data_IF_262221920702
#
_entry.id   IF_262221920702
#
_cell.length_a   1.000
_cell.length_b   1.000
_cell.length_c   1.000
_cell.angle_alpha   90.00
_cell.angle_beta   90.00
_cell.angle_gamma   90.00
#
_symmetry.space_group_name_H-M   'P 1'
#
loop_
_entity.id
_entity.type
_entity.pdbx_description
1 polymer ?
#
# COMPACT_ATOMS: atom_id res chain seq x y z
N UNK A 1 12.08 25.47 -3.15
CA UNK A 1 12.31 24.28 -1.90
C UNK A 1 12.59 24.76 -0.54
N UNK A 2 12.59 24.37 0.52
CA UNK A 2 12.79 24.63 1.88
C UNK A 2 14.44 23.73 2.13
N UNK A 3 15.47 24.32 1.36
CA UNK A 3 16.78 23.69 1.41
C UNK A 3 17.55 24.07 3.25
N UNK A 4 17.01 24.14 4.30
CA UNK A 4 17.44 24.82 5.77
C UNK A 4 16.98 23.36 6.64
N UNK A 5 15.45 23.29 5.95
CA UNK A 5 14.72 22.22 6.89
C UNK A 5 15.33 20.88 7.38
N UNK A 6 15.76 20.01 6.20
CA UNK A 6 16.02 18.93 6.43
C UNK A 6 18.06 18.83 7.10
N UNK A 7 18.56 19.81 6.62
CA UNK A 7 20.12 20.04 7.41
C UNK A 7 20.13 20.19 8.62
N UNK A 8 18.51 20.89 9.30
CA UNK A 8 18.29 21.58 10.33
C UNK A 8 18.11 20.17 11.23
N UNK A 9 16.74 19.83 10.97
CA UNK A 9 16.67 18.39 11.15
C UNK A 9 17.52 17.17 11.77
N UNK A 10 17.96 16.89 10.44
CA UNK A 10 19.43 16.22 10.71
C UNK A 10 20.36 16.29 11.91
N UNK A 11 20.45 17.60 11.92
CA UNK A 11 21.72 18.20 12.96
C UNK A 11 20.83 18.17 14.46
N UNK A 12 19.91 18.30 14.54
CA UNK A 12 18.94 18.38 15.73
C UNK A 12 19.29 16.52 16.06
N UNK A 13 18.79 15.90 14.95
CA UNK A 13 18.35 14.51 15.56
C UNK A 13 20.46 13.74 15.70
N UNK A 14 21.49 14.15 15.24
CA UNK A 14 23.04 14.22 15.45
C UNK A 14 23.25 14.50 16.83
N UNK A 15 22.99 15.98 17.19
CA UNK A 15 22.79 16.17 18.80
C UNK A 15 22.46 15.41 19.42
N UNK A 16 20.98 14.96 19.08
CA UNK A 16 20.37 13.84 20.50
C UNK A 16 20.62 12.42 20.27
N UNK A 17 21.44 12.15 19.66
CA UNK A 17 21.92 10.59 19.27
C UNK A 17 22.26 9.94 20.84
N UNK A 18 23.59 11.02 20.98
CA UNK A 18 24.32 10.29 22.24
C UNK A 18 23.51 10.10 23.57
N UNK A 19 22.52 11.36 23.88
CA UNK A 19 21.38 11.03 24.97
C UNK A 19 20.79 9.80 25.07
N UNK A 20 20.12 9.54 23.44
CA UNK A 20 19.21 8.05 23.18
C UNK A 20 20.00 7.18 23.48
N UNK A 21 21.25 6.98 23.39
CA UNK A 21 21.94 5.85 23.10
C UNK A 21 22.22 5.34 24.84
N UNK A 22 22.75 6.77 25.70
CA UNK A 22 22.88 6.41 26.75
C UNK A 22 21.44 5.83 27.50
N UNK A 23 20.31 6.38 27.00
CA UNK A 23 19.26 5.86 27.26
C UNK A 23 18.79 4.40 27.23
N UNK A 24 19.35 3.81 26.07
CA UNK A 24 19.12 2.33 25.61
C UNK A 24 20.24 1.65 26.33
N UNK A 25 21.37 1.93 26.40
CA UNK A 25 22.16 1.19 27.04
C UNK A 25 21.64 1.26 28.55
N UNK A 26 21.56 1.92 29.58
CA UNK A 26 20.61 2.28 30.68
C UNK A 26 20.12 1.17 31.05
N UNK A 27 18.76 0.98 30.31
CA UNK A 27 17.42 0.63 29.71
C UNK A 27 17.91 -1.05 30.13
N UNK A 28 19.08 -1.02 28.98
CA UNK A 28 19.68 -3.17 29.09
C UNK A 28 20.30 -3.01 30.04
N UNK A 29 21.22 -1.98 30.79
CA UNK A 29 21.86 -2.67 31.82
C UNK A 29 21.25 -2.40 33.01
N UNK A 30 19.93 -2.12 33.25
CA UNK A 30 18.69 -2.30 34.19
C UNK A 30 18.06 -3.59 34.24
N UNK A 31 17.48 -4.22 33.44
CA UNK A 31 16.95 -5.82 32.50
C UNK A 31 18.26 -6.22 32.87
N UNK A 32 19.14 -6.33 32.54
CA UNK A 32 20.13 -7.40 33.04
C UNK A 32 20.41 -7.55 34.94
N UNK A 33 19.14 -7.03 35.38
CA UNK A 33 19.47 -7.20 36.91
C UNK A 33 17.78 -6.94 37.22
N UNK A 34 17.14 -7.73 36.60
CA UNK A 34 15.68 -7.70 37.17
C UNK A 34 15.15 -6.86 38.81
N UNK A 35 15.72 -7.87 39.81
CA UNK A 35 15.84 -7.10 40.82
C UNK A 35 15.28 -5.74 41.16
N UNK A 36 16.27 -5.00 40.46
CA UNK A 36 16.73 -3.49 40.77
C UNK A 36 14.94 -2.84 39.74
N UNK A 37 14.42 -3.68 39.33
CA UNK A 37 13.28 -2.89 38.57
C UNK A 37 11.76 -3.06 39.53
N UNK A 38 11.75 -4.61 40.30
CA UNK A 38 11.07 -4.61 41.20
C UNK A 38 10.54 -3.23 42.16
N UNK A 39 11.57 -2.47 42.12
CA UNK A 39 11.06 -0.84 42.96
C UNK A 39 10.17 -0.41 42.05
N UNK A 40 8.89 0.49 42.24
CA UNK A 40 8.69 1.73 41.64
C UNK A 40 9.60 2.74 41.43
N UNK A 41 10.58 3.21 41.80
CA UNK A 41 11.24 3.88 41.19
C UNK A 41 12.36 3.83 40.36
N UNK A 42 12.41 2.79 40.25
CA UNK A 42 13.22 2.03 39.10
C UNK A 42 12.91 1.89 37.84
N UNK A 43 11.26 1.66 38.09
CA UNK A 43 10.48 1.34 37.29
C UNK A 43 10.47 2.71 35.98
N UNK A 44 9.88 3.66 37.19
CA UNK A 44 10.18 5.13 36.77
C UNK A 44 10.72 5.88 35.74
N UNK A 45 12.04 5.37 36.49
CA UNK A 45 13.71 5.82 35.97
C UNK A 45 13.52 5.10 34.44
N UNK A 46 13.08 3.45 34.37
CA UNK A 46 12.87 3.00 33.16
C UNK A 46 12.32 3.34 31.94
N UNK A 47 11.20 3.56 32.41
CA UNK A 47 9.67 4.38 31.82
C UNK A 47 10.37 5.48 30.93
N UNK A 48 10.90 6.85 31.71
CA UNK A 48 11.38 7.87 31.61
C UNK A 48 12.15 7.43 30.66
N UNK A 49 13.43 6.57 30.36
CA UNK A 49 14.34 6.07 29.52
C UNK A 49 14.02 5.98 28.58
N UNK A 50 12.79 4.98 28.14
CA UNK A 50 12.33 4.78 27.20
C UNK A 50 11.26 5.84 26.00
N UNK A 51 10.88 7.00 27.41
CA UNK A 51 10.32 7.85 26.28
C UNK A 51 11.14 8.52 25.28
N UNK A 52 12.66 8.16 25.95
CA UNK A 52 13.87 9.66 25.38
C UNK A 52 14.13 8.37 24.47
N UNK A 53 14.29 7.10 24.45
CA UNK A 53 14.94 6.32 23.47
C UNK A 53 13.93 6.11 22.08
N UNK A 54 12.48 6.00 22.79
CA UNK A 54 11.71 6.00 21.52
C UNK A 54 11.08 7.65 21.09
N UNK A 55 11.44 8.55 21.36
CA UNK A 55 11.51 10.00 21.26
C UNK A 55 11.89 10.50 19.55
N UNK A 56 12.36 9.58 18.81
CA UNK A 56 12.70 9.81 17.13
C UNK A 56 12.23 9.02 16.53
N UNK A 57 12.41 9.89 15.19
CA UNK A 57 11.90 9.22 14.39
C UNK A 57 13.03 8.65 13.48
N UNK A 58 12.84 7.46 13.41
CA UNK A 58 13.98 6.32 12.43
C UNK A 58 12.95 6.38 10.99
N UNK A 59 14.43 6.45 10.20
CA UNK A 59 14.35 5.95 8.60
C UNK A 59 14.62 4.75 7.83
N UNK A 60 14.70 3.96 9.15
CA UNK A 60 14.73 2.25 8.76
C UNK A 60 13.47 1.87 8.41
N UNK A 61 13.13 0.45 7.70
CA UNK A 61 12.02 -0.23 7.62
C UNK A 61 12.16 -0.85 9.16
N UNK A 62 11.25 -1.13 9.89
CA UNK A 62 10.54 -2.03 10.63
C UNK A 62 10.78 -3.37 9.33
N UNK A 63 10.82 -4.65 10.93
CA UNK A 63 10.66 -5.64 10.24
C UNK A 63 9.15 -6.07 9.84
N UNK A 64 8.62 -7.06 9.11
CA UNK A 64 7.02 -7.23 9.12
C UNK A 64 7.05 -8.00 9.89
N UNK A 65 8.09 -9.15 10.31
CA UNK A 65 7.21 -10.05 12.10
C UNK A 65 6.40 -10.42 11.89
N UNK A 66 6.41 -11.37 10.40
CA UNK A 66 5.14 -12.59 10.11
C UNK A 66 5.96 -13.32 9.93
N UNK A 67 6.43 -14.42 10.75
CA UNK A 67 7.41 -16.00 11.04
C UNK A 67 6.89 -16.96 10.41
N UNK A 68 5.17 -17.09 10.84
CA UNK A 68 4.19 -17.66 10.77
C UNK A 68 2.66 -17.23 10.40
N UNK A 69 2.20 -18.66 9.67
CA UNK A 69 0.81 -18.21 10.12
C UNK A 69 -0.45 -19.43 9.58
N UNK A 70 -1.48 -19.38 9.91
CA UNK A 70 -2.69 -20.48 9.76
C UNK A 70 -2.81 -20.82 8.54
N UNK A 71 -2.94 -21.76 7.90
CA UNK A 71 -3.65 -22.18 6.83
C UNK A 71 -3.93 -23.43 7.01
N UNK A 72 -5.67 -23.69 6.86
CA UNK A 72 -6.19 -25.10 7.12
C UNK A 72 -6.09 -25.50 8.46
N UNK A 73 -5.72 -24.67 9.44
CA UNK A 73 -5.41 -25.03 10.76
C UNK A 73 -4.41 -26.13 11.17
N UNK A 74 -3.47 -25.54 9.97
CA UNK A 74 -1.92 -26.00 10.67
C UNK A 74 -1.19 -24.37 10.51
N UNK A 75 -0.42 -24.68 11.36
CA UNK A 75 1.09 -23.46 11.55
C UNK A 75 1.89 -23.42 10.67
N UNK A 76 2.23 -22.81 9.20
CA UNK A 76 2.98 -22.74 8.56
C UNK A 76 4.26 -21.73 8.56
N UNK A 77 5.14 -21.95 8.50
CA UNK A 77 6.51 -20.92 8.21
C UNK A 77 6.53 -20.32 7.13
N UNK A 78 6.59 -18.76 7.53
CA UNK A 78 7.00 -17.75 6.45
C UNK A 78 7.74 -17.35 6.02
N UNK A 79 8.58 -16.87 5.23
CA UNK A 79 9.74 -16.25 4.95
C UNK A 79 9.86 -15.65 3.96
N UNK A 80 10.13 -14.23 4.33
CA UNK A 80 10.43 -13.26 3.53
C UNK A 80 11.24 -13.56 2.34
N UNK A 81 11.26 -13.38 0.83
CA UNK A 81 11.80 -13.40 -0.40
C UNK A 81 11.71 -12.26 -1.11
N UNK A 82 13.11 -11.39 -1.69
CA UNK A 82 12.89 -10.84 -2.76
C UNK A 82 12.58 -11.45 -4.11
N UNK A 83 11.68 -11.09 -4.37
CA UNK A 83 11.01 -11.62 -6.07
C UNK A 83 11.48 -10.94 -6.74
N UNK A 84 11.75 -9.53 -6.63
CA UNK A 84 12.32 -8.60 -7.92
C UNK A 84 12.77 -7.33 -6.77
N UNK A 85 13.77 -6.97 -7.23
CA UNK A 85 14.06 -5.49 -7.08
C UNK A 85 14.44 -4.52 -8.19
N UNK A 86 14.22 -3.31 -7.27
CA UNK A 86 14.58 -1.94 -8.40
C UNK A 86 15.37 -1.19 -7.20
N UNK A 87 16.20 0.20 -7.66
CA UNK A 87 16.72 1.28 -6.58
C UNK A 87 15.41 2.13 -5.92
N UNK A 88 13.76 1.64 -6.28
CA UNK A 88 13.30 2.49 -5.58
C UNK A 88 11.87 1.58 -4.61
N UNK A 89 12.30 0.14 -5.15
CA UNK A 89 11.56 -0.67 -4.38
C UNK A 89 11.53 -1.97 -4.35
N UNK A 90 11.09 -2.96 -3.38
CA UNK A 90 11.57 -4.12 -3.84
C UNK A 90 9.78 -4.82 -4.08
N UNK A 91 9.87 -6.14 -4.97
CA UNK A 91 8.91 -6.94 -4.78
C UNK A 91 8.86 -8.14 -3.53
N UNK A 92 8.32 -8.02 -2.26
CA UNK A 92 8.30 -8.77 -1.60
C UNK A 92 7.58 -9.96 -1.79
N UNK A 93 8.20 -11.60 -1.78
CA UNK A 93 6.95 -12.53 -1.51
C UNK A 93 7.32 -13.22 0.01
N UNK A 94 5.98 -13.11 0.30
CA UNK A 94 6.07 -14.15 1.41
C UNK A 94 5.89 -15.22 0.89
N UNK A 95 6.85 -16.17 0.84
CA UNK A 95 6.51 -17.56 0.78
C UNK A 95 6.90 -18.19 1.65
N UNK A 96 5.65 -19.59 1.91
CA UNK A 96 4.88 -20.26 2.87
C UNK A 96 6.13 -21.39 2.54
N UNK A 97 6.63 -22.06 3.77
CA UNK A 97 7.71 -23.09 3.45
C UNK A 97 7.17 -24.60 2.85
N UNK A 98 5.82 -24.50 3.17
CA UNK A 98 4.88 -26.09 2.73
C UNK A 98 4.24 -25.58 1.17
N UNK A 99 4.70 -25.89 0.39
CA UNK A 99 3.99 -25.43 -0.98
C UNK A 99 2.59 -25.61 -0.74
N UNK A 100 1.76 -24.69 -0.90
CA UNK A 100 0.51 -24.66 -1.08
C UNK A 100 -0.09 -23.67 -2.14
N UNK A 101 -0.89 -24.75 -3.26
CA UNK A 101 -1.29 -23.65 -4.28
C UNK A 101 -2.22 -22.57 -3.59
N UNK A 102 -2.07 -21.31 -4.13
CA UNK A 102 -3.08 -20.53 -3.87
C UNK A 102 -2.75 -19.16 -4.67
N UNK A 103 -3.94 -18.32 -4.89
CA UNK A 103 -4.16 -17.34 -5.70
C UNK A 103 -2.73 -16.32 -5.38
N UNK A 104 -2.63 -16.32 -6.39
CA UNK A 104 -0.98 -14.94 -6.62
C UNK A 104 -1.58 -13.83 -6.62
N UNK A 105 -1.31 -13.28 -5.38
CA UNK A 105 -2.04 -11.71 -5.28
C UNK A 105 -0.77 -10.66 -4.73
N UNK A 106 -0.50 -9.25 -5.86
CA UNK A 106 0.16 -8.88 -5.55
C UNK A 106 -1.15 -7.58 -4.71
N UNK A 107 0.06 -6.98 -3.48
CA UNK A 107 -0.30 -6.17 -2.92
C UNK A 107 0.42 -4.97 -3.11
N UNK A 108 -0.66 -3.73 -3.72
CA UNK A 108 0.40 -2.60 -4.16
C UNK A 108 -0.04 -1.62 -2.64
N UNK A 109 1.23 -1.65 -1.64
CA UNK A 109 1.12 -0.57 -0.30
C UNK A 109 1.37 0.55 -1.02
N UNK A 110 0.60 1.84 0.28
CA UNK A 110 1.01 3.03 -0.36
C UNK A 110 1.99 3.70 0.50
N UNK A 111 2.77 4.43 -0.16
CA UNK A 111 3.93 5.24 0.13
C UNK A 111 3.63 6.34 0.62
N UNK A 112 2.59 6.62 1.84
CA UNK A 112 2.51 7.86 2.63
C UNK A 112 2.82 8.10 3.32
N UNK A 113 4.48 7.94 3.58
CA UNK A 113 4.98 8.49 4.40
C UNK A 113 5.48 7.49 5.29
N UNK A 114 4.88 6.17 5.23
CA UNK A 114 5.48 5.01 5.66
C UNK A 114 5.98 3.71 5.29
N UNK A 115 6.59 2.90 6.12
CA UNK A 115 6.74 1.46 5.37
C UNK A 115 5.75 0.69 4.73
N UNK A 116 5.94 -0.41 3.85
CA UNK A 116 4.87 -1.14 3.79
C UNK A 116 4.50 -2.27 4.90
N UNK A 117 5.20 -2.27 5.84
CA UNK A 117 4.95 -2.55 7.18
C UNK A 117 4.11 -2.61 7.83
N UNK A 118 3.66 -1.11 7.75
CA UNK A 118 1.79 -0.87 8.31
C UNK A 118 1.06 -1.69 8.05
N UNK A 119 1.45 -2.39 6.41
CA UNK A 119 0.06 -3.24 6.31
C UNK A 119 0.19 -4.70 6.82
N UNK A 120 1.27 -4.54 8.47
CA UNK A 120 1.32 -6.17 8.39
C UNK A 120 0.20 -6.78 8.79
N UNK A 121 -0.67 -6.65 9.64
CA UNK A 121 -2.02 -6.78 9.95
C UNK A 121 -2.82 -7.83 8.46
N UNK A 122 -2.93 -6.46 7.60
CA UNK A 122 -3.35 -6.78 6.66
C UNK A 122 -2.96 -8.10 5.54
N UNK A 123 -1.64 -8.16 5.46
CA UNK A 123 -0.56 -9.30 4.45
C UNK A 123 -0.97 -10.51 5.47
N UNK A 124 -1.11 -10.31 6.92
CA UNK A 124 -0.98 -11.89 8.06
C UNK A 124 -2.57 -11.89 7.86
N UNK A 125 -3.19 -11.34 7.63
CA UNK A 125 -4.68 -12.02 7.06
C UNK A 125 -4.78 -12.76 5.85
N UNK A 126 -4.01 -12.28 4.82
CA UNK A 126 -4.03 -12.35 3.45
C UNK A 126 -3.44 -13.88 3.55
N UNK A 127 -2.31 -14.05 4.13
CA UNK A 127 -1.18 -15.03 4.24
C UNK A 127 -1.96 -16.47 4.44
N UNK A 128 -3.30 -16.80 5.38
CA UNK A 128 -3.95 -17.54 5.47
C UNK A 128 -4.42 -18.31 3.81
N UNK A 129 -4.84 -17.27 2.91
CA UNK A 129 -5.56 -17.92 1.72
C UNK A 129 -4.75 -18.06 0.37
N UNK A 130 -4.13 -16.98 0.36
CA UNK A 130 -3.35 -16.20 -1.07
C UNK A 130 -1.67 -16.98 -0.92
N UNK A 131 -1.32 -16.54 -1.80
CA UNK A 131 0.12 -16.62 -2.14
C UNK A 131 0.49 -14.91 -2.53
N UNK A 132 1.16 -14.45 -1.26
CA UNK A 132 1.39 -12.31 -1.18
C UNK A 132 2.71 -12.31 -1.96
N UNK A 133 2.15 -11.27 -2.47
CA UNK A 133 3.16 -10.20 -3.00
C UNK A 133 3.00 -9.20 -2.54
N UNK A 134 4.18 -8.28 -2.01
CA UNK A 134 3.62 -6.62 -1.41
C UNK A 134 4.89 -5.25 -2.25
N UNK A 135 4.50 -4.53 -2.30
CA UNK A 135 5.38 -3.63 -3.01
C UNK A 135 6.60 -2.96 -1.62
N UNK A 136 7.35 -2.91 -1.87
CA UNK A 136 7.89 -2.23 -0.44
C UNK A 136 9.21 -1.36 -0.25
N UNK A 137 8.62 0.02 -0.84
CA UNK A 137 9.10 1.15 -1.16
C UNK A 137 10.26 1.66 -0.74
N UNK A 138 11.86 1.62 -1.12
CA UNK A 138 12.77 2.12 -0.21
C UNK A 138 13.12 3.76 -0.01
N UNK A 139 13.32 3.72 0.57
CA UNK A 139 13.82 5.55 1.14
C UNK A 139 14.64 6.39 0.47
N UNK A 140 13.66 7.45 -0.05
CA UNK A 140 13.92 8.01 -1.36
C UNK A 140 15.14 8.77 -0.63
N UNK A 141 15.51 9.11 0.30
CA UNK A 141 16.94 9.89 0.88
C UNK A 141 18.53 8.41 1.14
N UNK A 142 17.92 7.10 0.87
CA UNK A 142 19.03 6.53 0.48
C UNK A 142 19.47 5.80 -0.92
N UNK A 143 18.44 6.92 -1.81
CA UNK A 143 18.47 6.09 -3.32
C UNK A 143 19.55 7.20 -3.96
N UNK A 144 20.34 7.11 -4.72
CA UNK A 144 21.45 7.55 -5.39
C UNK A 144 20.70 8.58 -6.70
N UNK A 145 21.42 9.47 -6.72
CA UNK A 145 20.87 10.46 -7.89
C UNK A 145 20.45 9.67 -8.89
N UNK A 146 22.00 9.45 -9.37
CA UNK A 146 22.03 8.00 -10.58
C UNK A 146 21.29 7.36 -10.95
N UNK A 147 20.27 6.69 -9.79
CA UNK A 147 19.47 5.59 -9.89
C UNK A 147 18.31 6.05 -10.52
N UNK A 148 18.46 7.60 -11.00
CA UNK A 148 17.18 8.50 -11.76
C UNK A 148 15.89 9.01 -11.17
N UNK A 149 14.95 9.24 -11.99
CA UNK A 149 13.67 9.92 -11.30
C UNK A 149 12.75 8.90 -11.02
N UNK A 150 11.85 8.84 -10.33
CA UNK A 150 10.83 8.47 -9.77
C UNK A 150 9.50 9.27 -9.08
N UNK A 151 8.34 9.62 -10.19
CA UNK A 151 7.55 9.42 -10.35
C UNK A 151 6.02 8.95 -10.31
N UNK A 152 5.16 10.02 -11.03
CA UNK A 152 3.77 8.93 -10.85
C UNK A 152 4.09 8.07 -12.15
N UNK A 153 4.29 8.29 -12.65
CA UNK A 153 4.97 7.33 -14.29
C UNK A 153 5.66 6.26 -13.95
N UNK A 154 6.64 6.33 -13.35
CA UNK A 154 7.10 5.39 -13.05
C UNK A 154 7.09 4.50 -11.91
N UNK A 155 6.30 5.10 -11.12
CA UNK A 155 5.38 4.57 -10.04
C UNK A 155 4.33 3.34 -10.03
N UNK A 156 3.50 3.71 -11.80
CA UNK A 156 2.80 2.88 -12.53
C UNK A 156 3.46 1.69 -13.16
N UNK A 157 4.85 2.04 -13.69
CA UNK A 157 5.78 1.52 -14.58
C UNK A 157 5.91 0.13 -14.07
N UNK A 158 6.33 0.59 -12.44
CA UNK A 158 6.46 -0.70 -11.49
C UNK A 158 5.70 -1.50 -10.82
N UNK A 159 4.29 -1.08 -10.98
CA UNK A 159 3.31 -1.50 -10.83
C UNK A 159 2.97 -2.58 -11.99
N UNK A 160 3.09 -1.87 -13.03
CA UNK A 160 3.00 -3.41 -14.18
C UNK A 160 4.11 -4.12 -14.22
N UNK A 161 5.41 -3.52 -14.07
CA UNK A 161 6.46 -4.60 -13.90
C UNK A 161 6.05 -6.06 -13.15
N UNK A 162 5.98 -5.48 -11.59
CA UNK A 162 5.55 -6.45 -10.73
C UNK A 162 4.53 -7.26 -11.27
N UNK A 163 3.11 -6.94 -11.75
CA UNK A 163 2.35 -7.64 -12.37
C UNK A 163 2.51 -8.52 -13.31
N UNK A 164 3.23 -7.70 -14.59
CA UNK A 164 4.26 -8.82 -15.44
C UNK A 164 5.35 -10.31 -14.84
N UNK A 165 6.02 -10.03 -14.00
CA UNK A 165 6.50 -10.83 -13.06
C UNK A 165 6.23 -11.88 -12.46
N UNK A 166 4.86 -11.56 -11.64
CA UNK A 166 4.14 -12.45 -10.98
C UNK A 166 3.28 -13.24 -12.08
N UNK A 167 2.81 -12.40 -13.62
CA UNK A 167 2.74 -13.48 -14.40
C UNK A 167 0.74 -13.06 -14.37
N UNK A 168 0.37 -13.91 -15.50
CA UNK A 168 -0.95 -14.60 -15.55
C UNK A 168 -1.83 -14.55 -14.74
N UNK A 169 -3.00 -14.55 -14.78
CA UNK A 169 -4.14 -14.75 -13.67
C UNK A 169 -3.63 -14.32 -12.55
N UNK A 170 -2.58 -13.61 -11.87
CA UNK A 170 -2.74 -12.74 -10.96
C UNK A 170 -3.97 -11.75 -10.46
N UNK A 171 -3.79 -11.64 -9.18
CA UNK A 171 -4.76 -10.82 -8.79
C UNK A 171 -3.67 -9.59 -7.65
N UNK A 172 -5.03 -8.32 -8.10
CA UNK A 172 -4.45 -7.10 -7.49
C UNK A 172 -4.99 -6.09 -6.46
N UNK A 173 -4.27 -5.78 -5.36
CA UNK A 173 -4.98 -5.51 -4.08
C UNK A 173 -4.37 -3.83 -3.82
N UNK A 174 -5.32 -2.58 -3.92
CA UNK A 174 -4.03 -1.44 -3.86
C UNK A 174 -5.19 -0.93 -3.05
N UNK A 175 -4.44 -0.37 -2.30
CA UNK A 175 -4.89 0.11 -0.86
C UNK A 175 -4.59 1.79 -0.70
N UNK A 176 -5.36 2.68 0.06
CA UNK A 176 -5.10 4.35 -0.25
C UNK A 176 -4.85 4.62 -1.34
N UNK A 177 -3.46 5.38 -1.60
CA UNK A 177 -3.06 6.18 -2.14
C UNK A 177 -2.50 5.28 -3.74
N UNK A 178 -2.43 3.85 -4.15
CA UNK A 178 -1.94 3.72 -4.81
C UNK A 178 -3.10 3.41 -6.14
N UNK A 179 -4.68 3.22 -5.55
CA UNK A 179 -5.52 3.16 -6.29
C UNK A 179 -5.51 3.43 -7.70
N UNK A 180 -5.16 4.62 -7.87
CA UNK A 180 -5.26 5.68 -9.12
C UNK A 180 -3.76 4.84 -10.22
N UNK A 181 -2.83 4.73 -9.28
CA UNK A 181 -1.70 3.82 -10.27
C UNK A 181 -2.13 2.23 -10.81
N UNK A 182 -2.36 2.13 -9.95
CA UNK A 182 -3.49 0.32 -10.26
C UNK A 182 -3.81 0.45 -11.24
N UNK A 183 -5.26 1.20 -11.02
CA UNK A 183 -5.57 1.47 -11.99
C UNK A 183 -5.17 1.70 -13.26
N UNK A 184 -4.14 2.48 -13.44
CA UNK A 184 -3.86 2.96 -14.66
C UNK A 184 -3.30 2.13 -15.47
N UNK A 185 -2.27 1.34 -14.56
CA UNK A 185 -1.39 -0.26 -14.83
C UNK A 185 -2.30 -1.09 -15.58
N UNK A 186 -3.34 -1.15 -14.65
CA UNK A 186 -4.04 -2.33 -15.19
C UNK A 186 -5.17 -2.32 -16.46
N UNK A 187 -5.09 -0.96 -17.11
CA UNK A 187 -5.72 -0.15 -17.98
C UNK A 187 -5.06 -0.30 -19.16
N UNK A 188 -3.48 0.18 -18.72
CA UNK A 188 -2.81 0.18 -19.84
C UNK A 188 -1.98 -1.43 -20.03
N UNK A 189 -2.20 -2.34 -19.16
CA UNK A 189 -2.27 -3.85 -19.44
C UNK A 189 -3.07 -3.98 -20.56
N UNK A 190 -4.62 -3.75 -19.98
CA UNK A 190 -5.53 -4.31 -20.85
C UNK A 190 -5.41 -3.59 -22.28
N UNK A 191 -5.37 -2.26 -22.25
CA UNK A 191 -5.15 -1.63 -23.45
C UNK A 191 -4.11 -2.59 -24.69
N UNK A 192 -2.94 -3.06 -23.88
CA UNK A 192 -1.88 -3.97 -24.73
C UNK A 192 -2.31 -5.39 -25.22
N UNK A 193 -3.88 -6.01 -24.46
CA UNK A 193 -4.18 -7.36 -24.39
C UNK A 193 -2.66 -8.14 -23.90
N UNK A 194 -1.82 -7.56 -22.71
CA UNK A 194 -1.03 -8.13 -22.10
C UNK A 194 -1.33 -9.59 -21.52
N UNK A 195 -0.68 -10.15 -21.79
CA UNK A 195 -1.37 -11.79 -21.24
C UNK A 195 -0.98 -11.60 -19.56
N UNK A 196 -0.47 -10.93 -19.39
CA UNK A 196 -0.30 -10.22 -17.00
C UNK A 196 -1.03 -10.09 -16.85
N UNK A 197 -2.54 -9.45 -17.82
CA UNK A 197 -3.30 -8.25 -16.97
C UNK A 197 -4.39 -9.30 -16.23
N UNK A 198 -4.45 -8.83 -14.83
CA UNK A 198 -4.74 -9.63 -13.67
C UNK A 198 -6.54 -9.63 -13.90
N UNK A 199 -6.81 -10.98 -12.95
CA UNK A 199 -8.05 -11.45 -13.31
C UNK A 199 -8.73 -10.69 -12.30
N UNK A 200 -8.46 -9.88 -11.07
CA UNK A 200 -8.81 -9.47 -10.59
C UNK A 200 -7.94 -7.95 -10.03
N UNK A 201 -9.03 -7.17 -9.99
CA UNK A 201 -8.51 -5.66 -9.40
C UNK A 201 -9.42 -5.41 -8.42
N UNK A 202 -8.59 -4.91 -6.95
CA UNK A 202 -9.20 -4.22 -6.11
C UNK A 202 -9.18 -2.95 -5.08
N UNK A 203 -10.04 -2.19 -5.34
CA UNK A 203 -9.12 -0.94 -4.84
C UNK A 203 -9.92 -0.51 -3.58
N UNK A 204 -9.08 -0.07 -2.63
CA UNK A 204 -9.63 -0.08 -0.90
C UNK A 204 -9.20 1.67 -0.50
N UNK A 205 -10.51 2.27 -0.26
CA UNK A 205 -10.22 3.19 0.47
C UNK A 205 -9.02 4.39 -0.21
N UNK A 206 -9.20 4.84 -1.82
CA UNK A 206 -8.42 4.90 -2.49
C UNK A 206 -9.04 6.24 -3.47
N UNK A 207 -8.28 7.29 -3.42
CA UNK A 207 -8.30 8.73 -4.45
C UNK A 207 -8.67 8.51 -5.72
N UNK A 208 -10.14 7.97 -6.46
CA UNK A 208 -10.41 8.03 -8.36
C UNK A 208 -10.78 8.87 -8.25
N UNK A 209 -11.73 9.62 -7.89
CA UNK A 209 -12.41 10.83 -7.91
C UNK A 209 -12.31 11.58 -6.70
N UNK A 210 -11.32 12.42 -6.72
CA UNK A 210 -11.57 13.48 -5.14
C UNK A 210 -12.11 14.73 -5.38
N UNK A 211 -12.83 14.63 -6.64
CA UNK A 211 -13.88 15.71 -6.76
C UNK A 211 -15.37 15.79 -5.98
N UNK A 212 -15.91 13.95 -5.44
CA UNK A 212 -16.66 13.39 -4.86
C UNK A 212 -16.74 13.64 -3.35
N UNK A 213 -17.17 14.43 -2.80
CA UNK A 213 -17.17 14.28 -1.60
C UNK A 213 -15.69 14.72 -0.75
N UNK A 214 -15.51 16.07 -0.73
CA UNK A 214 -13.93 16.33 -0.56
C UNK A 214 -14.21 16.26 0.92
N UNK A 215 -12.56 15.70 1.70
CA UNK A 215 -12.10 16.15 2.34
C UNK A 215 -11.52 17.02 3.45
N UNK A 216 -10.79 16.85 4.19
CA UNK A 216 -9.96 17.77 4.56
C UNK A 216 -8.05 17.63 3.95
N UNK A 217 -8.49 16.52 3.35
CA UNK A 217 -6.50 16.28 2.59
C UNK A 217 -7.12 17.25 1.06
N UNK A 218 -8.50 16.23 0.47
CA UNK A 218 -9.10 17.18 -0.57
C UNK A 218 -8.62 18.81 -0.90
N UNK A 219 -9.26 19.38 0.17
CA UNK A 219 -9.40 20.84 0.74
C UNK A 219 -7.64 21.24 0.86
N UNK A 220 -6.71 20.09 1.73
CA UNK A 220 -5.34 20.92 1.68
C UNK A 220 -4.51 20.86 0.58
N UNK A 221 -5.13 19.99 -0.40
CA UNK A 221 -4.26 19.97 -1.71
C UNK A 221 -4.81 20.58 -2.83
N UNK A 222 -5.85 21.61 -2.51
CA UNK A 222 -7.04 21.96 -3.67
C UNK A 222 -6.78 23.89 -3.30
N UNK A 223 -5.95 23.92 -1.83
CA UNK A 223 -5.38 25.45 -1.27
C UNK A 223 -4.68 25.99 -1.28
N UNK A 224 -3.94 25.69 -2.32
CA UNK A 224 -2.63 26.24 -2.89
C UNK A 224 -2.19 25.81 -4.31
N UNK A 225 -1.76 26.35 -4.90
CA UNK A 225 -0.94 26.20 -6.09
C UNK A 225 0.17 25.18 -6.13
N UNK A 226 0.75 24.03 -7.50
CA UNK A 226 1.53 23.10 -6.86
C UNK A 226 2.89 23.47 -6.56
N UNK A 227 3.38 24.67 -6.68
CA UNK A 227 4.80 25.58 -6.87
C UNK A 227 5.21 26.26 -5.04
N UNK A 228 3.40 25.96 -4.66
CA UNK A 228 3.49 26.22 -3.11
C UNK A 228 3.73 25.38 -2.89
N UNK A 229 3.39 24.03 -2.76
CA UNK A 229 3.68 22.56 -2.35
C UNK A 229 5.47 22.53 -2.39
N UNK A 230 6.01 22.38 -3.73
CA UNK A 230 7.53 22.56 -4.11
C UNK A 230 8.17 23.56 -3.42
N UNK A 231 7.58 24.49 -3.29
CA UNK A 231 8.42 25.32 -2.47
C UNK A 231 8.55 25.18 -0.76
N UNK A 232 7.84 24.97 -0.25
CA UNK A 232 6.98 24.96 1.06
C UNK A 232 7.57 23.12 1.84
N UNK A 233 7.66 22.27 0.99
CA UNK A 233 7.29 21.10 1.67
C UNK A 233 8.66 20.37 1.20
N UNK A 234 9.12 20.37 0.00
CA UNK A 234 9.99 19.76 -1.01
C UNK A 234 11.23 20.21 -0.19
N UNK A 235 12.26 19.53 0.37
CA UNK A 235 13.24 19.81 0.28
C UNK A 235 14.53 19.06 -0.18
N UNK A 236 15.96 19.04 0.35
CA UNK A 236 17.31 18.32 -0.42
C UNK A 236 17.87 16.99 0.61
N UNK A 237 18.26 15.90 0.12
CA UNK A 237 18.89 15.17 0.86
C UNK A 237 20.52 16.00 1.77
N UNK A 238 20.44 15.71 2.76
CA UNK A 238 21.95 16.93 2.94
C UNK A 238 23.24 15.33 2.36
N UNK A 239 24.22 16.04 2.63
CA UNK A 239 25.49 15.51 2.68
C UNK A 239 25.74 13.92 3.84
N UNK A 240 26.53 13.01 3.21
CA UNK A 240 26.14 11.83 4.01
C UNK A 240 25.47 10.65 3.94
N UNK A 241 24.21 10.77 3.00
CA UNK A 241 23.35 9.91 2.44
C UNK A 241 23.45 9.82 1.04
N UNK A 242 23.33 8.09 0.61
CA UNK A 242 23.50 7.71 -0.57
C UNK A 242 22.65 8.67 -1.71
N UNK A 243 21.45 8.94 -1.39
CA UNK A 243 20.33 9.89 -2.12
C UNK A 243 21.08 11.40 -1.91
N UNK A 244 21.96 11.79 -1.22
CA UNK A 244 22.69 13.64 -1.24
C UNK A 244 21.96 13.90 -2.92
N UNK A 245 21.45 15.31 -2.61
CA UNK A 245 21.46 16.29 -4.09
C UNK A 245 19.63 15.43 -3.66
N UNK A 246 18.98 14.42 -3.48
CA UNK A 246 18.20 14.50 -4.23
C UNK A 246 16.81 15.23 -3.55
N UNK A 247 16.06 15.58 -4.44
CA UNK A 247 14.83 16.26 -3.97
C UNK A 247 13.64 15.34 -3.57
N UNK A 248 13.36 15.52 -2.33
CA UNK A 248 12.54 14.59 -1.62
C UNK A 248 11.51 15.66 -0.83
N UNK A 249 10.20 14.82 -0.47
CA UNK A 249 9.31 15.32 0.67
C UNK A 249 9.47 14.70 1.64
N UNK A 250 10.42 15.21 2.55
CA UNK A 250 10.56 14.55 4.07
C UNK A 250 10.03 13.90 4.83
N UNK A 251 10.22 12.11 5.12
CA UNK A 251 9.12 11.66 6.54
C UNK A 251 9.02 12.84 7.52
N UNK A 252 10.28 13.68 8.20
CA UNK A 252 9.43 14.37 9.24
C UNK A 252 8.54 15.38 8.89
N UNK A 253 8.59 15.53 7.70
CA UNK A 253 7.88 16.98 7.21
C UNK A 253 6.51 16.43 7.49
N UNK A 254 6.38 15.35 6.58
CA UNK A 254 4.85 14.36 6.53
C UNK A 254 4.49 14.17 7.81
N UNK A 255 5.37 13.24 8.84
CA UNK A 255 4.81 13.23 10.06
C UNK A 255 4.69 14.44 10.94
N UNK A 256 5.08 15.50 11.03
CA UNK A 256 5.15 16.82 11.96
C UNK A 256 3.70 17.04 11.57
N UNK A 257 3.20 17.27 10.72
CA UNK A 257 1.79 17.50 9.49
C UNK A 257 0.70 16.76 10.49
N UNK A 258 1.25 15.31 10.36
CA UNK A 258 0.14 14.34 11.16
C UNK A 258 -0.21 14.20 12.68
N UNK A 259 0.98 14.36 13.02
CA UNK A 259 0.92 15.02 14.43
C UNK A 259 0.45 16.20 15.06
N UNK A 260 0.39 16.76 14.59
CA UNK A 260 0.10 18.69 14.42
C UNK A 260 -1.49 18.22 14.61
N UNK A 261 -2.01 17.80 13.88
CA UNK A 261 -3.53 17.32 13.71
C UNK A 261 -4.10 16.77 15.11
N UNK A 262 -3.28 15.98 15.76
CA UNK A 262 -3.75 15.52 16.85
C UNK A 262 -3.29 15.00 18.01
N UNK A 263 -2.19 16.31 18.22
CA UNK A 263 -1.07 16.48 18.83
C UNK A 263 -1.27 16.01 21.13
N UNK A 264 -2.36 16.62 21.50
CA UNK A 264 -3.38 16.00 22.79
C UNK A 264 -3.12 14.29 22.59
N UNK A 265 -3.63 13.74 21.73
CA UNK A 265 -3.92 12.44 21.84
C UNK A 265 -2.28 11.73 22.14
N UNK A 266 -1.57 12.33 21.19
CA UNK A 266 -0.36 11.56 21.00
C UNK A 266 0.33 11.89 22.58
N UNK A 267 0.16 13.18 22.76
CA UNK A 267 0.52 13.96 24.16
C UNK A 267 0.25 12.12 24.89
N UNK A 268 -1.24 12.43 25.38
CA UNK A 268 -2.08 11.22 26.31
C UNK A 268 -1.42 10.05 26.30
N UNK A 269 -1.26 9.92 25.03
CA UNK A 269 -0.46 8.03 24.78
C UNK A 269 0.32 7.76 25.19
N UNK A 270 1.95 8.74 25.05
CA UNK A 270 2.80 8.70 25.89
C UNK A 270 2.98 8.85 27.43
N UNK A 271 1.94 10.12 28.18
CA UNK A 271 2.26 9.39 29.35
C UNK A 271 0.90 8.49 29.96
N UNK A 272 1.09 7.64 28.87
CA UNK A 272 0.19 6.68 29.13
C UNK A 272 0.91 5.43 29.64
N UNK A 273 1.83 5.82 28.39
CA UNK A 273 2.54 5.05 28.36
C UNK A 273 4.03 4.51 29.53
N UNK A 274 4.06 5.51 29.74
CA UNK A 274 4.98 5.97 30.73
C UNK A 274 4.36 4.97 32.17
N UNK A 275 3.02 5.70 32.54
CA UNK A 275 2.25 5.32 33.77
C UNK A 275 2.05 3.80 33.76
N UNK A 276 1.51 3.29 32.44
CA UNK A 276 1.71 2.05 32.74
C UNK A 276 3.13 1.18 33.07
N UNK A 277 4.33 1.25 31.95
CA UNK A 277 5.73 1.29 32.40
C UNK A 277 5.68 1.59 33.81
N UNK A 278 5.57 2.02 34.40
CA UNK A 278 6.08 2.67 35.36
C UNK A 278 5.57 1.79 36.84
N UNK A 279 3.63 2.03 36.71
CA UNK A 279 3.32 1.01 37.43
C UNK A 279 3.20 -0.36 37.57
N UNK A 280 4.09 -1.07 36.27
CA UNK A 280 4.36 -2.22 35.86
C UNK A 280 3.46 -3.37 35.33
N UNK A 281 2.57 -2.58 34.81
CA UNK A 281 1.66 -2.96 33.41
C UNK A 281 2.61 -3.21 31.92
N UNK A 282 3.18 -3.91 32.02
CA UNK A 282 4.35 -4.01 30.55
C UNK A 282 3.21 -3.94 29.02
N UNK A 283 2.36 -4.76 29.22
CA UNK A 283 1.34 -5.28 28.04
C UNK A 283 0.81 -4.15 27.07
N UNK A 284 -0.12 -3.10 28.29
CA UNK A 284 -0.75 -1.58 27.82
C UNK A 284 0.63 -1.04 27.11
N UNK A 285 1.56 -0.84 28.12
CA UNK A 285 3.03 0.55 27.24
C UNK A 285 3.69 -0.60 25.84
N UNK A 286 3.60 -1.84 25.95
CA UNK A 286 4.60 -2.65 25.08
C UNK A 286 3.35 -2.10 23.47
N UNK A 287 1.86 -2.52 23.37
CA UNK A 287 1.19 -2.03 22.87
C UNK A 287 1.17 -0.58 22.13
N UNK A 288 0.96 0.51 23.03
CA UNK A 288 1.64 1.46 22.53
C UNK A 288 2.70 1.74 21.65
N UNK A 289 4.07 1.44 22.41
CA UNK A 289 5.22 1.23 21.76
C UNK A 289 5.30 0.58 20.52
N UNK A 290 4.59 -0.23 20.44
CA UNK A 290 4.46 -0.99 18.96
C UNK A 290 3.92 -0.21 17.71
N UNK A 291 2.89 0.35 18.63
CA UNK A 291 2.39 1.16 17.43
C UNK A 291 3.28 2.85 16.94
N UNK A 292 4.07 3.37 17.93
CA UNK A 292 4.63 4.52 17.66
C UNK A 292 5.88 3.89 17.20
N UNK A 293 6.80 2.83 17.30
CA UNK A 293 7.98 1.85 17.02
C UNK A 293 7.61 2.07 15.28
N UNK A 294 6.02 1.80 14.69
CA UNK A 294 5.55 1.94 13.55
C UNK A 294 5.24 3.30 13.08
N UNK A 295 4.78 3.82 13.67
CA UNK A 295 4.11 5.07 13.71
C UNK A 295 5.07 6.31 13.08
N UNK A 296 6.79 6.24 13.80
CA UNK A 296 7.49 6.85 13.99
C UNK A 296 8.69 6.51 12.71
N UNK A 297 8.31 5.46 12.23
CA UNK A 297 9.08 4.85 11.60
C UNK A 297 8.42 5.47 9.67
N UNK A 298 9.91 6.71 9.63
CA UNK A 298 8.86 7.69 8.36
C UNK A 298 10.02 7.04 7.22
N UNK A 299 9.43 7.04 5.13
CA UNK A 299 9.91 6.84 4.66
C UNK A 299 9.90 8.32 3.43
N UNK A 300 10.82 8.56 3.34
CA UNK A 300 11.09 10.33 2.55
C UNK A 300 10.17 9.69 1.12
N UNK A 301 9.61 10.49 0.38
CA UNK A 301 9.20 10.18 -1.09
C UNK A 301 9.95 10.89 -1.65
N UNK A 302 10.42 10.91 -3.04
CA UNK A 302 10.90 11.66 -4.23
C UNK A 302 9.78 12.41 -4.33
N UNK A 303 10.53 14.13 -5.10
CA UNK A 303 9.63 15.06 -4.95
C UNK A 303 8.45 14.78 -5.69
N UNK A 304 9.18 14.20 -7.35
CA UNK A 304 8.60 13.92 -8.36
C UNK A 304 7.36 13.18 -7.92
N UNK A 305 7.37 11.86 -7.30
CA UNK A 305 6.10 10.95 -7.27
C UNK A 305 4.80 12.18 -5.99
N UNK A 306 5.39 12.57 -5.57
CA UNK A 306 4.59 13.37 -4.37
C UNK A 306 3.88 14.63 -5.55
N UNK A 307 4.86 15.32 -5.73
CA UNK A 307 4.36 16.74 -6.28
C UNK A 307 2.89 16.16 -7.30
N UNK A 308 3.49 15.50 -8.45
CA UNK A 308 2.91 14.84 -9.32
C UNK A 308 1.29 14.27 -8.91
N UNK A 309 1.56 13.34 -7.87
CA UNK A 309 -0.01 12.69 -6.96
C UNK A 309 -0.81 14.01 -6.95
N UNK A 310 -0.38 15.10 -5.99
CA UNK A 310 -0.79 16.08 -5.51
C UNK A 310 -1.74 16.30 -6.95
N UNK A 311 -0.84 16.94 -7.94
CA UNK A 311 -1.28 17.69 -9.03
C UNK A 311 -2.10 16.52 -10.08
N UNK A 312 -1.67 15.47 -10.59
CA UNK A 312 -2.38 14.74 -11.59
C UNK A 312 -3.81 13.80 -10.46
N UNK A 313 -3.29 14.16 -9.59
CA UNK A 313 -5.16 13.12 -8.52
C UNK A 313 -6.01 13.82 -8.13
N UNK A 314 -5.46 14.83 -7.10
CA UNK A 314 -5.99 16.03 -6.47
C UNK A 314 -6.40 16.92 -7.33
N UNK A 315 -5.63 18.09 -8.10
CA UNK A 315 -5.88 19.00 -8.46
C UNK A 315 -6.54 19.10 -9.60
N UNK A 316 -6.16 18.25 -10.67
CA UNK A 316 -6.12 18.24 -12.26
C UNK A 316 -7.23 16.89 -12.25
N UNK A 317 -7.49 15.81 -11.42
CA UNK A 317 -8.53 14.87 -11.38
C UNK A 317 -8.24 14.02 -12.78
N UNK A 318 -6.96 14.19 -13.29
CA UNK A 318 -6.64 13.70 -14.93
C UNK A 318 -7.35 12.18 -15.11
N UNK A 319 -7.12 11.48 -13.82
CA UNK A 319 -7.85 10.13 -14.68
C UNK A 319 -9.39 10.04 -15.05
N UNK A 320 -10.13 10.68 -13.43
CA UNK A 320 -12.05 10.89 -13.75
C UNK A 320 -12.14 11.70 -14.83
N UNK A 321 -11.44 12.68 -15.28
CA UNK A 321 -11.53 13.53 -16.62
C UNK A 321 -11.10 13.10 -17.96
N UNK A 322 -10.32 11.44 -17.49
CA UNK A 322 -10.19 10.75 -19.32
C UNK A 322 -9.10 11.88 -19.48
N UNK A 323 -7.98 12.68 -18.61
CA UNK A 323 -6.87 13.42 -19.13
C UNK A 323 -5.46 12.43 -18.98
N UNK A 324 -5.87 11.63 -18.11
CA UNK A 324 -4.24 10.95 -17.19
C UNK A 324 -3.26 10.24 -18.25
N UNK A 325 -2.66 10.49 -18.44
CA UNK A 325 -1.84 9.94 -19.21
C UNK A 325 -0.01 9.49 -18.46
N UNK A 326 0.36 8.35 -19.11
CA UNK A 326 1.56 7.51 -18.27
C UNK A 326 2.34 6.96 -19.50
N UNK A 327 3.94 7.62 -19.33
CA UNK A 327 4.60 7.31 -20.44
C UNK A 327 4.25 7.85 -21.71
N UNK A 328 3.26 9.14 -21.82
CA UNK A 328 2.80 9.37 -22.97
C UNK A 328 1.64 8.90 -23.33
N UNK A 329 1.37 7.81 -22.78
CA UNK A 329 0.19 7.35 -23.37
C UNK A 329 -1.31 7.65 -22.08
N UNK A 330 -2.46 7.82 -23.38
CA UNK A 330 -3.34 8.01 -22.46
C UNK A 330 -4.09 6.74 -21.65
N UNK A 331 -4.18 6.31 -20.19
CA UNK A 331 -5.16 5.92 -19.67
C UNK A 331 -6.45 5.87 -19.68
N UNK A 332 -7.01 4.25 -20.21
CA UNK A 332 -8.79 4.18 -20.87
C UNK A 332 -8.85 3.24 -19.90
N UNK A 333 -9.41 3.26 -19.11
CA UNK A 333 -10.02 2.07 -17.79
C UNK A 333 -11.27 1.50 -18.44
N UNK A 334 -11.43 2.23 -19.87
CA UNK A 334 -12.89 1.65 -20.42
C UNK A 334 -12.20 0.63 -21.10
N UNK A 335 -11.19 0.27 -21.94
CA UNK A 335 -10.01 -1.03 -22.25
C UNK A 335 -9.90 -2.40 -21.21
N UNK A 336 -10.66 -2.26 -20.01
CA UNK A 336 -10.60 -3.10 -19.20
C UNK A 336 -11.92 -4.25 -19.24
N UNK A 337 -11.75 -5.34 -20.02
CA UNK A 337 -13.31 -6.05 -20.01
C UNK A 337 -12.99 -6.95 -19.89
N UNK A 338 -11.80 -7.92 -18.72
CA UNK A 338 -12.02 -9.43 -18.16
C UNK A 338 -11.35 -9.12 -17.08
N UNK A 339 -10.73 -7.97 -15.88
CA UNK A 339 -10.59 -8.11 -14.92
C UNK A 339 -11.79 -7.29 -14.10
N UNK A 340 -11.97 -8.38 -13.02
CA UNK A 340 -13.50 -8.73 -11.92
C UNK A 340 -12.90 -7.31 -11.27
N UNK A 341 -13.73 -6.05 -10.66
CA UNK A 341 -13.70 -5.04 -10.23
C UNK A 341 -13.96 -4.64 -8.91
N UNK A 342 -13.63 -5.32 -7.79
CA UNK A 342 -13.69 -4.53 -6.38
C UNK A 342 -13.42 -3.47 -6.38
N UNK A 343 -14.39 -2.55 -5.74
CA UNK A 343 -14.17 -1.13 -4.90
C UNK A 343 -14.56 -0.94 -3.23
N UNK A 344 -14.01 -0.99 -2.42
CA UNK A 344 -14.33 -0.81 -1.22
C UNK A 344 -14.38 0.40 -0.50
N UNK A 345 -15.18 0.89 0.43
CA UNK A 345 -14.85 2.14 0.93
C UNK A 345 -15.52 2.22 2.66
N UNK A 346 -15.21 3.39 3.39
CA UNK A 346 -15.22 3.08 4.66
C UNK A 346 -16.45 4.30 5.03
N UNK A 347 -17.75 3.74 5.68
CA UNK A 347 -18.93 5.31 5.82
C UNK A 347 -18.07 6.17 6.57
N UNK A 348 -17.25 5.93 7.36
CA UNK A 348 -16.43 7.00 8.13
C UNK A 348 -15.12 7.55 8.07
N UNK A 349 -14.61 7.00 6.51
CA UNK A 349 -13.87 7.62 5.95
C UNK A 349 -13.26 8.97 5.87
N UNK A 350 -12.65 9.72 6.90
CA UNK A 350 -12.19 10.89 6.89
C UNK A 350 -10.90 11.45 6.01
N UNK A 351 -10.78 10.39 5.27
CA UNK A 351 -9.16 10.65 4.24
C UNK A 351 -9.71 10.23 2.52
N UNK A 352 -10.74 9.51 2.55
CA UNK A 352 -11.22 9.19 0.86
C UNK A 352 -12.96 8.88 1.20
N UNK A 353 -13.66 9.97 1.05
CA UNK A 353 -15.12 9.89 1.58
C UNK A 353 -15.60 8.55 0.54
N UNK A 354 -16.88 8.35 1.07
CA UNK A 354 -17.63 7.79 0.45
C UNK A 354 -17.75 8.45 -1.34
N UNK A 355 -17.83 7.13 -2.32
CA UNK A 355 -17.75 7.69 -3.43
C UNK A 355 -16.92 8.16 -4.45
N UNK A 356 -15.70 8.41 -3.65
CA UNK A 356 -14.54 8.55 -4.40
C UNK A 356 -13.85 7.55 -4.93
N UNK A 357 -13.69 6.20 -4.35
CA UNK A 357 -13.30 4.93 -4.91
C UNK A 357 -13.97 4.02 -5.83
N UNK A 358 -15.02 4.05 -5.51
CA UNK A 358 -16.71 3.64 -6.63
C UNK A 358 -16.80 3.96 -7.88
N UNK A 359 -16.34 5.25 -7.82
CA UNK A 359 -15.84 5.82 -9.03
C UNK A 359 -15.09 5.08 -10.43
N UNK A 360 -14.30 4.55 -10.13
CA UNK A 360 -13.95 3.00 -10.60
C UNK A 360 -14.63 2.44 -11.60
N UNK A 361 -15.53 2.22 -10.80
CA UNK A 361 -17.03 1.36 -11.52
C UNK A 361 -17.23 1.87 -13.10
N UNK A 362 -17.53 3.42 -12.51
CA UNK A 362 -18.31 3.78 -13.87
C UNK A 362 -17.49 3.92 -14.79
N UNK A 363 -15.67 4.28 -14.56
CA UNK A 363 -14.41 4.53 -15.16
C UNK A 363 -14.49 3.53 -16.38
N UNK A 364 -13.84 2.38 -15.62
CA UNK A 364 -14.12 0.98 -15.91
C UNK A 364 -15.65 0.30 -17.18
N UNK A 365 -16.05 1.61 -17.73
CA UNK A 365 -17.35 0.86 -18.69
C UNK A 365 -17.57 -0.41 -19.34
N UNK A 366 -16.19 -0.30 -20.06
CA UNK A 366 -15.73 -1.71 -20.66
C UNK A 366 -16.14 -3.34 -19.69
N UNK A 367 -16.00 -3.42 -18.72
CA UNK A 367 -16.18 -4.31 -17.84
C UNK A 367 -17.94 -4.32 -18.03
N UNK A 368 -18.52 -5.69 -17.74
CA UNK A 368 -19.84 -6.12 -17.68
C UNK A 368 -20.28 -5.75 -16.27
N UNK A 369 -21.38 -5.79 -15.77
CA UNK A 369 -21.96 -5.52 -14.44
C UNK A 369 -21.64 -6.51 -13.14
N UNK A 370 -21.73 -8.03 -14.29
CA UNK A 370 -21.31 -8.92 -13.07
C UNK A 370 -20.00 -9.19 -12.40
N UNK A 371 -18.90 -8.64 -13.16
CA UNK A 371 -17.51 -8.21 -12.55
C UNK A 371 -17.41 -6.94 -12.03
N UNK A 372 -18.34 -6.31 -11.59
CA UNK A 372 -17.89 -5.15 -11.02
C UNK A 372 -18.91 -4.95 -9.39
N UNK A 373 -18.16 -4.92 -8.83
CA UNK A 373 -18.72 -5.03 -7.12
C UNK A 373 -18.18 -4.12 -6.13
N UNK A 374 -19.32 -3.77 -5.94
CA UNK A 374 -19.14 -2.31 -4.51
C UNK A 374 -19.60 -2.39 -3.14
N UNK A 375 -18.84 -2.22 -2.35
CA UNK A 375 -18.76 -2.72 -0.78
C UNK A 375 -18.74 -1.20 0.02
N UNK A 376 -19.39 -0.60 0.67
CA UNK A 376 -19.19 0.37 1.50
C UNK A 376 -19.59 -0.40 3.23
N UNK A 377 -18.18 -0.11 3.80
CA UNK A 377 -18.20 -0.83 5.26
C UNK A 377 -18.65 0.37 6.01
N UNK A 378 -19.64 -0.23 6.94
CA UNK A 378 -20.42 0.30 7.93
C UNK A 378 -19.62 0.55 9.31
N UNK A 379 -19.60 1.79 9.72
CA UNK A 379 -18.58 2.56 10.56
C UNK A 379 -16.95 2.08 10.37
N UNK A 380 -16.30 1.79 9.69
CA UNK A 380 -15.06 1.70 9.59
C UNK A 380 -14.33 3.52 9.10
N UNK A 381 -13.45 3.83 9.84
CA UNK A 381 -12.47 5.28 8.77
C UNK A 381 -11.67 4.42 8.31
N UNK A 382 -10.72 5.04 7.43
CA UNK A 382 -9.61 5.03 6.72
C UNK A 382 -8.99 3.56 7.19
N UNK A 383 -8.50 3.40 8.36
CA UNK A 383 -7.38 2.21 8.79
C UNK A 383 -8.65 1.42 8.73
N UNK A 384 -9.44 1.44 9.21
CA UNK A 384 -10.53 0.44 9.44
C UNK A 384 -10.75 -0.69 8.01
N UNK A 385 -10.54 0.07 6.99
CA UNK A 385 -11.13 -0.52 5.86
C UNK A 385 -9.95 -2.08 5.64
N UNK A 386 -8.78 -1.84 6.10
CA UNK A 386 -7.89 -2.49 5.25
C UNK A 386 -7.04 -3.03 6.52
N UNK A 387 -7.22 -2.82 7.76
CA UNK A 387 -6.41 -3.05 8.59
C UNK A 387 -7.39 -3.48 10.39
N UNK A 388 -7.19 -4.33 10.97
CA UNK A 388 -8.00 -4.67 12.26
C UNK A 388 -9.19 -5.53 12.20
N UNK A 389 -9.72 -5.26 13.01
CA UNK A 389 -11.30 -6.54 13.24
C UNK A 389 -11.98 -6.44 12.11
N UNK A 390 -12.75 -5.23 12.05
CA UNK A 390 -13.70 -4.82 10.63
C UNK A 390 -12.44 -5.45 9.15
N UNK A 391 -11.69 -5.14 8.77
CA UNK A 391 -10.82 -5.87 7.60
C UNK A 391 -10.88 -7.60 8.19
N UNK A 392 -10.29 -8.13 9.21
CA UNK A 392 -10.40 -9.78 9.44
C UNK A 392 -12.03 -10.24 9.08
N UNK A 393 -12.50 -9.99 9.63
CA UNK A 393 -14.39 -10.35 10.08
C UNK A 393 -15.27 -9.64 9.26
N UNK A 394 -14.85 -8.85 8.29
CA UNK A 394 -16.07 -8.61 7.40
C UNK A 394 -16.03 -8.01 6.10
N UNK A 395 -14.59 -7.26 5.51
CA UNK A 395 -14.33 -6.92 4.55
C UNK A 395 -13.28 -7.57 3.87
N UNK A 396 -12.37 -8.68 4.56
CA UNK A 396 -11.53 -9.76 3.90
C UNK A 396 -12.30 -10.73 3.34
N UNK A 397 -13.48 -11.33 3.57
CA UNK A 397 -14.33 -12.48 3.33
C UNK A 397 -14.90 -11.54 2.26
N UNK A 398 -15.12 -10.85 1.49
CA UNK A 398 -15.61 -10.53 0.23
C UNK A 398 -14.50 -10.15 -0.62
N UNK A 399 -13.01 -9.81 -0.18
CA UNK A 399 -11.86 -9.78 -1.22
C UNK A 399 -11.41 -10.97 -1.51
N UNK A 400 -11.31 -11.52 -0.37
CA UNK A 400 -11.33 -13.03 -0.38
C UNK A 400 -12.42 -13.79 -1.36
N UNK A 401 -13.66 -13.88 -1.42
CA UNK A 401 -14.40 -14.39 -1.96
C UNK A 401 -13.86 -14.14 -3.76
N UNK A 402 -13.59 -12.28 -4.15
CA UNK A 402 -13.72 -11.78 -5.29
C UNK A 402 -12.31 -12.73 -5.93
N UNK A 403 -11.73 -12.87 -5.25
CA UNK A 403 -10.14 -13.42 -5.70
C UNK A 403 -10.56 -14.60 -5.93
N UNK A 404 -11.06 -15.53 -5.07
CA UNK A 404 -11.36 -17.21 -5.35
C UNK A 404 -12.20 -17.26 -6.37
N UNK A 405 -13.17 -16.61 -6.91
CA UNK A 405 -14.48 -16.69 -7.80
C UNK A 405 -13.86 -15.87 -9.23
N UNK A 406 -12.76 -15.47 -9.63
CA UNK A 406 -12.05 -14.80 -10.15
C UNK A 406 -10.79 -15.53 -10.49
N UNK A 407 -10.30 -16.49 -9.66
CA UNK A 407 -8.78 -17.45 -9.49
C UNK A 407 -9.46 -18.19 -11.24
N UNK A 408 -8.11 -18.17 -12.28
CA UNK A 408 -8.59 -19.13 -13.19
C UNK A 408 -8.37 -20.48 -12.81
N UNK A 409 -9.46 -21.79 -13.22
CA UNK A 409 -9.33 -22.90 -12.41
C UNK A 409 -8.15 -23.52 -12.80
N UNK A 410 -7.77 -23.94 -12.57
CA UNK A 410 -6.28 -24.34 -12.91
C UNK A 410 -6.27 -25.91 -13.80
N UNK A 411 -5.69 -25.82 -14.89
CA UNK A 411 -5.04 -26.68 -15.96
C UNK A 411 -3.98 -27.75 -16.31
N UNK A 412 -3.68 -27.71 -14.57
CA UNK A 412 -2.58 -28.42 -14.53
C UNK A 412 -2.68 -29.79 -13.57
N UNK A 413 -3.88 -30.07 -13.11
CA UNK A 413 -4.15 -31.60 -12.64
C UNK A 413 -3.71 -32.31 -14.25
N UNK A 414 -2.67 -33.12 -13.93
CA UNK A 414 -1.81 -34.16 -14.64
C UNK A 414 -3.28 -34.84 -14.95
N UNK A 415 -3.36 -35.10 -16.63
CA UNK A 415 -3.85 -36.00 -17.03
C UNK A 415 -3.51 -37.44 -16.58
N UNK A 416 -4.38 -37.83 -15.32
CA UNK A 416 -4.76 -39.33 -14.83
C UNK A 416 -5.46 -39.07 -13.97
N UNK A 417 -7.43 -39.32 -14.45
CA UNK A 417 -7.91 -39.96 -13.84
C UNK A 417 -9.70 -39.69 -14.97
N UNK A 418 -10.04 -41.16 -15.26
CA UNK A 418 -10.79 -40.69 -16.45
C UNK A 418 -12.50 -40.13 -15.83
N UNK A 419 -12.34 -39.04 -15.63
CA UNK A 419 -13.95 -38.47 -15.82
C UNK A 419 -13.75 -37.11 -16.07
N UNK A 420 -13.68 -37.07 -17.64
CA UNK A 420 -13.53 -35.57 -18.23
C UNK A 420 -15.32 -35.32 -18.97
N UNK A 421 -15.86 -34.40 -17.70
CA UNK A 421 -16.91 -33.95 -18.70
C UNK A 421 -16.83 -32.38 -18.01
N UNK A 422 -16.57 -31.26 -18.68
CA UNK A 422 -16.74 -30.01 -19.04
C UNK A 422 -16.44 -29.35 -17.75
N UNK A 423 -15.32 -28.88 -17.87
CA UNK A 423 -15.00 -26.85 -17.25
C UNK A 423 -14.13 -26.42 -18.22
N UNK A 424 -15.00 -25.46 -18.50
CA UNK A 424 -14.11 -24.75 -19.65
C UNK A 424 -13.63 -23.74 -18.26
N UNK A 425 -12.35 -22.95 -18.97
CA UNK A 425 -11.52 -22.01 -18.14
C UNK A 425 -12.35 -20.65 -18.05
N UNK A 426 -12.18 -19.83 -17.45
CA UNK A 426 -12.81 -18.56 -17.52
C UNK A 426 -12.12 -17.83 -18.65
N UNK A 427 -10.68 -17.61 -18.84
CA UNK A 427 -10.10 -17.47 -20.03
C UNK A 427 -10.70 -18.58 -21.39
N UNK A 428 -10.52 -19.53 -21.33
CA UNK A 428 -11.24 -20.29 -22.45
C UNK A 428 -12.69 -19.90 -23.07
N UNK A 429 -13.38 -19.32 -21.57
CA UNK A 429 -15.29 -18.74 -21.96
C UNK A 429 -15.43 -17.43 -22.67
N UNK A 430 -13.95 -16.68 -21.86
CA UNK A 430 -13.69 -15.24 -22.46
C UNK A 430 -13.47 -15.28 -24.06
N UNK A 431 -12.09 -15.68 -23.99
CA UNK A 431 -11.82 -16.20 -25.46
C UNK A 431 -12.62 -16.60 -26.34
N UNK A 432 -13.26 -17.52 -26.35
CA UNK A 432 -14.08 -18.60 -27.17
C UNK A 432 -15.26 -17.38 -27.36
N UNK A 433 -16.05 -16.27 -26.42
CA UNK A 433 -16.66 -15.12 -26.90
C UNK A 433 -16.37 -14.31 -27.33
N UNK A 434 -14.86 -13.47 -27.21
CA UNK A 434 -14.23 -12.83 -28.24
C UNK A 434 -14.37 -13.30 -29.74
N UNK A 435 -14.02 -14.51 -29.57
CA UNK A 435 -13.52 -14.97 -31.04
C UNK A 435 -15.05 -15.33 -32.40
N UNK A 436 -16.45 -15.80 -31.16
CA UNK A 436 -17.41 -15.86 -31.52
C UNK A 436 -18.05 -14.51 -32.14
N UNK A 437 -17.64 -13.49 -31.66
CA UNK A 437 -18.04 -12.16 -32.04
C UNK A 437 -17.12 -11.51 -33.03
N UNK A 438 -15.98 -12.00 -33.29
CA UNK A 438 -15.09 -11.14 -34.39
C UNK A 438 -15.97 -12.14 -35.29
N UNK A 439 -16.05 -13.55 -35.05
CA UNK A 439 -16.85 -14.46 -36.79
C UNK A 439 -18.32 -13.60 -37.32
N UNK A 440 -19.28 -13.43 -36.05
CA UNK A 440 -19.78 -12.50 -36.34
C UNK A 440 -20.07 -11.54 -36.88
N UNK A 441 -19.25 -10.36 -36.70
CA UNK A 441 -18.89 -9.39 -37.40
C UNK A 441 -18.29 -9.27 -38.74
N UNK A 442 -17.55 -10.74 -38.51
CA UNK A 442 -17.21 -11.12 -40.43
C UNK A 442 -18.30 -11.74 -41.21
N UNK A 443 -19.21 -12.46 -41.12
CA UNK A 443 -20.42 -12.89 -41.34
C UNK A 443 -21.48 -11.86 -41.88
N UNK A 444 -21.38 -10.76 -40.82
CA UNK A 444 -22.38 -9.75 -41.12
C UNK A 444 -22.25 -8.65 -42.08
N UNK A 445 -20.55 -8.43 -42.41
CA UNK A 445 -20.03 -7.54 -43.69
C UNK A 445 -20.46 -8.16 -44.65
N UNK A 446 -19.72 -10.13 -44.62
CA UNK A 446 -20.39 -10.16 -45.97
C UNK A 446 -21.31 -10.36 -46.81
N UNK A 447 -22.58 -10.39 -45.82
CA UNK A 447 -23.57 -10.58 -46.24
C UNK A 447 -24.36 -9.13 -46.90
N UNK A 448 -23.43 -7.85 -45.92
CA UNK A 448 -23.73 -6.83 -46.26
C UNK A 448 -23.27 -5.91 -48.29
N UNK A 449 -22.83 -7.09 -48.18
CA UNK A 449 -21.61 -7.11 -49.55
C UNK A 449 -22.35 -7.68 -50.86
N UNK A 450 -23.11 -8.50 -50.67
CA UNK A 450 -24.01 -9.12 -51.60
C UNK A 450 -25.28 -8.65 -51.61
N UNK A 451 -26.20 -7.64 -51.49
CA UNK A 451 -27.01 -6.99 -51.78
C UNK A 451 -26.88 -5.88 -52.13
#
# INVERSE_FOLDING_TARGET
MNLLAYPLYQWLTECLRPARAWASFSRLAMAQWPQSTEHPTARAVDAWLELLECSAITHRRPSFGIDSVEVDGRVVPVVEDTAMQTPFGTLVHFRKTTPTPQPRVLVAAPLSGHFATLLRGTLRTMLADHDVYVTDWHNARDIPVSAGRFGFDEYVGHLIDFIRHIGPDAHVLAICQPTVAALSAVSLLAADNDPAQPASLTLMAGPIDCRVGPTAVNELANSKPIEWFEKNLIGVVPPGFAGEQRRVYPGFVQLSAFMSMNSERHVQSFEEMYYQRAKGDPAKADTIRAFYDEYLATCDLTAEFYLETVEKVFQQYALPRGELTVGGRLVEPAAIHRTALLTVEGEKDDICAVGQTVAAQDLCSGLPPYLKTHHVQAGAGHYGVFNGSKWEKQIYPIVRATIHDNEPFDTSTTASDEDNAHRVTLRALLDARTSSQAVTRRRSRKMALTH
#
